data_IF_060427590241
#
_entry.id   IF_060427590241
#
_cell.length_a   1.000
_cell.length_b   1.000
_cell.length_c   1.000
_cell.angle_alpha   90.00
_cell.angle_beta   90.00
_cell.angle_gamma   90.00
#
_symmetry.space_group_name_H-M   'P 1'
#
loop_
_entity.id
_entity.type
_entity.pdbx_description
1 polymer ?
#
# COMPACT_ATOMS: atom_id res chain seq x y z
N UNK A 1 1.88 -13.07 5.78
CA UNK A 1 1.00 -12.85 4.79
C UNK A 1 1.37 -11.95 3.53
N UNK A 2 0.42 -12.35 2.35
CA UNK A 2 0.53 -11.40 1.35
C UNK A 2 -0.39 -10.69 1.19
N UNK A 3 -0.66 -9.25 1.34
CA UNK A 3 -1.70 -8.32 0.93
C UNK A 3 -1.48 -7.39 0.02
N UNK A 4 -2.71 -6.37 -0.11
CA UNK A 4 -2.42 -5.08 -1.28
C UNK A 4 -2.51 -3.80 -0.52
N UNK A 5 -1.63 -2.58 -0.83
CA UNK A 5 -1.83 -1.46 0.12
C UNK A 5 -2.15 -0.15 -1.34
N UNK A 6 -3.30 0.22 -1.08
CA UNK A 6 -3.85 0.85 -2.27
C UNK A 6 -3.38 2.39 -1.43
N UNK A 7 -3.79 3.00 -0.53
CA UNK A 7 -4.04 3.95 0.52
C UNK A 7 -3.35 3.78 1.98
N UNK A 8 -2.98 2.91 2.20
CA UNK A 8 -2.36 2.33 3.63
C UNK A 8 -3.05 1.14 3.57
N UNK A 9 -3.63 0.15 3.09
CA UNK A 9 -4.35 -1.33 3.73
C UNK A 9 -3.49 -2.43 4.15
N UNK A 10 -1.85 -2.28 3.42
CA UNK A 10 -0.77 -2.92 4.33
C UNK A 10 -0.17 -2.42 5.53
N UNK A 11 0.24 -1.02 5.55
CA UNK A 11 0.75 -0.29 6.51
C UNK A 11 -0.15 -0.03 7.57
N UNK A 12 -1.30 0.44 7.74
CA UNK A 12 -2.22 0.60 8.70
C UNK A 12 -2.92 -0.63 9.41
N UNK A 13 -2.73 -1.49 8.80
CA UNK A 13 -3.30 -3.02 9.80
C UNK A 13 -2.04 -3.68 10.16
N UNK A 14 -1.25 -3.77 9.85
CA UNK A 14 0.06 -3.59 10.17
C UNK A 14 0.49 -2.93 11.68
N UNK A 15 0.39 -1.32 11.66
CA UNK A 15 0.67 -0.51 12.69
C UNK A 15 -0.65 -1.33 13.67
N UNK A 16 -1.25 -1.29 13.39
CA UNK A 16 -2.76 -2.01 14.45
C UNK A 16 -2.03 -3.01 14.95
N UNK A 17 -1.95 -4.18 14.57
CA UNK A 17 -1.53 -5.54 14.56
C UNK A 17 -0.02 -6.14 15.55
N UNK A 18 0.51 -4.88 15.42
CA UNK A 18 1.70 -4.65 15.90
C UNK A 18 2.91 -6.01 15.18
N UNK A 19 2.51 -5.70 14.10
CA UNK A 19 3.36 -6.37 12.58
C UNK A 19 4.10 -6.06 12.10
N UNK A 20 4.85 -5.99 10.95
CA UNK A 20 5.65 -5.38 10.03
C UNK A 20 5.03 -5.25 8.59
N UNK A 21 4.29 -4.34 8.32
CA UNK A 21 3.90 -4.52 6.79
C UNK A 21 4.50 -3.51 5.99
N UNK A 22 5.02 -3.90 4.86
CA UNK A 22 5.69 -3.65 3.74
C UNK A 22 5.02 -3.09 2.32
N UNK A 23 4.90 -1.70 2.27
CA UNK A 23 4.37 -1.62 0.73
C UNK A 23 5.56 -0.87 -0.16
N UNK A 24 5.88 -2.53 -1.05
CA UNK A 24 7.19 -1.79 -1.88
C UNK A 24 6.67 -0.71 -3.07
N UNK A 25 8.05 0.00 -3.73
CA UNK A 25 7.64 1.15 -4.85
C UNK A 25 6.71 0.10 -6.47
N UNK A 26 5.61 1.05 -6.63
CA UNK A 26 5.01 0.64 -7.44
C UNK A 26 5.63 -0.02 -8.59
N UNK A 27 4.92 -0.95 -9.21
CA UNK A 27 5.83 -2.33 -10.45
C UNK A 27 6.71 -2.88 -9.75
N UNK A 28 6.80 -2.83 -8.13
CA UNK A 28 8.30 -4.00 -8.26
C UNK A 28 7.63 -5.35 -7.76
N UNK A 29 6.40 -5.49 -7.63
CA UNK A 29 5.64 -6.81 -7.43
C UNK A 29 4.07 -6.65 -8.58
N UNK A 30 4.35 -7.80 -9.44
CA UNK A 30 3.34 -8.03 -10.66
C UNK A 30 2.05 -7.63 -9.70
N UNK A 31 1.21 -7.22 -10.58
CA UNK A 31 -0.36 -6.95 -10.25
C UNK A 31 -0.70 -7.84 -10.95
N UNK A 32 -0.72 -8.84 -11.95
CA UNK A 32 -1.59 -9.94 -12.63
C UNK A 32 -1.65 -11.34 -11.55
N UNK A 33 -2.96 -11.10 -11.71
CA UNK A 33 -3.98 -12.06 -10.53
C UNK A 33 -4.59 -11.27 -9.35
N UNK A 34 -4.17 -9.73 -9.66
CA UNK A 34 -4.90 -9.08 -8.17
C UNK A 34 -6.07 -8.71 -8.58
N UNK A 35 -6.74 -8.20 -7.74
CA UNK A 35 -8.29 -7.79 -8.04
C UNK A 35 -7.89 -6.83 -7.57
N UNK A 36 -8.32 -5.78 -9.28
CA UNK A 36 -7.75 -4.51 -9.40
C UNK A 36 -9.15 -3.36 -8.59
N UNK A 37 -8.61 -2.63 -7.39
CA UNK A 37 -9.16 -1.34 -7.14
C UNK A 37 -9.16 0.06 -7.96
N UNK A 38 -7.68 0.23 -7.73
CA UNK A 38 -6.98 1.44 -7.93
C UNK A 38 -5.77 1.30 -8.73
N UNK A 39 -5.79 0.71 -9.88
CA UNK A 39 -5.26 -0.03 -10.47
C UNK A 39 -3.69 1.04 -10.69
N UNK A 40 -3.76 2.31 -10.54
CA UNK A 40 -2.51 3.55 -10.58
C UNK A 40 -1.67 3.27 -9.25
N UNK A 41 -2.47 2.77 -8.49
CA UNK A 41 -2.08 3.09 -6.19
C UNK A 41 -1.57 1.38 -5.84
N UNK A 42 -2.53 0.42 -6.44
CA UNK A 42 -2.27 -0.89 -5.69
C UNK A 42 -1.09 -1.23 -5.89
N UNK A 43 -0.56 -1.90 -4.81
CA UNK A 43 0.42 -3.02 -5.05
C UNK A 43 0.42 -4.09 -3.92
N UNK A 44 0.83 -4.96 -4.44
CA UNK A 44 1.22 -6.19 -2.89
C UNK A 44 2.24 -5.87 -2.29
N UNK A 45 2.11 -6.58 -1.36
CA UNK A 45 3.40 -6.77 -0.14
C UNK A 45 3.36 -7.57 1.05
N UNK A 46 4.46 -7.64 1.63
CA UNK A 46 4.28 -8.60 2.82
C UNK A 46 3.91 -8.07 4.36
N UNK A 47 2.81 -9.11 4.93
CA UNK A 47 2.76 -8.34 6.14
C UNK A 47 3.23 -9.79 7.24
N UNK A 48 4.54 -9.54 7.99
CA UNK A 48 5.45 -10.50 8.47
C UNK A 48 5.42 -10.39 10.27
N UNK A 49 6.26 -11.06 10.95
CA UNK A 49 6.47 -10.80 12.34
C UNK A 49 7.95 -9.94 12.43
N UNK A 50 8.40 -9.98 11.24
CA UNK A 50 10.09 -9.21 11.74
C UNK A 50 10.47 -8.85 10.41
N UNK A 51 11.10 -7.78 10.47
CA UNK A 51 11.83 -6.92 9.34
C UNK A 51 12.41 -7.86 8.27
N UNK A 52 13.25 -8.79 8.84
CA UNK A 52 14.16 -10.20 7.78
C UNK A 52 13.20 -10.96 7.19
N UNK A 53 12.32 -11.24 7.68
CA UNK A 53 10.64 -12.01 7.03
C UNK A 53 10.36 -11.18 6.22
N UNK A 54 9.97 -9.88 6.64
CA UNK A 54 9.15 -9.00 5.38
C UNK A 54 10.27 -8.97 3.89
N UNK A 55 11.75 -8.56 4.49
CA UNK A 55 12.50 -8.64 3.28
C UNK A 55 13.26 -10.26 2.42
N UNK A 56 12.67 -11.22 3.32
CA UNK A 56 13.03 -12.43 2.36
C UNK A 56 11.81 -12.50 1.56
N UNK A 57 10.43 -12.27 1.87
CA UNK A 57 9.06 -12.29 1.49
C UNK A 57 8.86 -11.79 0.21
N UNK A 58 9.48 -10.20 0.58
CA UNK A 58 9.77 -9.21 -0.48
C UNK A 58 10.59 -9.66 -1.94
N UNK A 59 11.54 -10.49 -1.54
CA UNK A 59 12.34 -10.68 -2.54
C UNK A 59 12.04 -11.97 -3.43
N UNK A 60 11.05 -13.23 -2.67
CA UNK A 60 10.24 -13.89 -3.89
C UNK A 60 9.11 -13.11 -4.41
N UNK A 61 8.44 -12.04 -3.88
CA UNK A 61 7.22 -11.76 -4.41
C UNK A 61 8.07 -10.64 -5.46
N UNK A 62 9.24 -10.16 -5.64
CA UNK A 62 9.72 -8.99 -6.61
C UNK A 62 9.83 -9.84 -7.80
N UNK A 63 9.21 -9.04 -8.86
CA UNK A 63 9.73 -9.87 -9.81
C UNK A 63 9.31 -8.48 -11.25
N UNK A 64 9.89 -8.61 -12.53
CA UNK A 64 9.17 -8.54 -13.58
C UNK A 64 8.49 -9.21 -14.09
N UNK A 65 6.93 -8.89 -14.48
CA UNK A 65 6.20 -10.08 -15.34
C UNK A 65 6.19 -9.32 -16.82
N UNK A 66 6.00 -10.46 -17.84
CA UNK A 66 5.26 -9.78 -18.94
C UNK A 66 3.73 -9.60 -19.20
N UNK A 67 3.12 -9.70 -18.09
CA UNK A 67 1.82 -10.06 -17.92
C UNK A 67 1.46 -8.68 -17.33
N UNK A 68 2.14 -7.99 -17.10
CA UNK A 68 1.72 -6.67 -16.36
C UNK A 68 2.64 -5.61 -17.27
N UNK A 69 2.01 -4.68 -17.63
CA UNK A 69 2.66 -3.48 -18.36
C UNK A 69 3.29 -2.69 -17.53
N UNK A 70 2.79 -2.49 -16.15
CA UNK A 70 3.42 -1.74 -15.31
C UNK A 70 4.18 -2.75 -14.22
N UNK A 71 5.07 -3.30 -14.61
CA UNK A 71 6.20 -4.26 -13.42
C UNK A 71 7.05 -3.73 -14.35
N UNK A 72 8.01 -3.06 -13.47
CA UNK A 72 9.12 -2.32 -13.55
C UNK A 72 10.38 -3.52 -13.93
N UNK A 73 11.26 -3.40 -14.86
CA UNK A 73 12.05 -4.31 -15.79
C UNK A 73 13.33 -3.75 -14.70
N UNK A 74 13.17 -4.12 -13.33
CA UNK A 74 14.65 -3.73 -12.59
C UNK A 74 15.11 -4.77 -11.85
N UNK A 75 16.21 -5.08 -11.63
CA UNK A 75 16.28 -5.95 -10.93
C UNK A 75 16.26 -6.24 -9.41
N UNK A 76 16.17 -7.16 -8.77
CA UNK A 76 15.64 -7.81 -7.21
C UNK A 76 16.83 -6.99 -6.57
N UNK A 77 16.76 -6.26 -6.11
CA UNK A 77 17.92 -6.49 -4.51
C UNK A 77 17.95 -7.26 -3.73
N UNK A 78 18.95 -8.02 -3.49
CA UNK A 78 18.91 -8.53 -2.12
C UNK A 78 18.70 -8.14 -1.23
N UNK A 79 17.23 -8.09 -0.69
CA UNK A 79 16.96 -6.92 0.13
C UNK A 79 17.57 -7.38 2.07
N UNK A 80 17.37 -8.94 2.16
CA UNK A 80 17.86 -9.37 3.33
C UNK A 80 19.46 -8.88 3.70
N UNK A 81 20.44 -8.72 2.59
CA UNK A 81 21.48 -8.37 3.31
C UNK A 81 21.64 -7.01 3.64
N UNK A 82 20.48 -5.90 3.08
CA UNK A 82 20.41 -4.73 4.04
C UNK A 82 19.93 -4.92 5.37
N UNK A 83 19.39 -6.02 6.24
CA UNK A 83 19.15 -6.21 7.54
C UNK A 83 20.08 -6.13 8.21
N UNK A 84 20.31 -5.48 9.08
CA UNK A 84 21.00 -5.60 10.31
C UNK A 84 22.24 -4.77 10.30
N UNK A 85 22.57 -4.30 8.79
CA UNK A 85 23.54 -2.88 8.50
C UNK A 85 22.90 -1.81 9.10
N UNK A 86 24.10 -0.89 9.76
CA UNK A 86 24.30 0.35 10.69
C UNK A 86 23.29 1.73 9.91
N UNK A 87 22.93 2.32 10.49
CA UNK A 87 22.22 3.38 9.68
C UNK A 87 22.85 4.37 9.89
N UNK A 88 24.45 4.42 9.81
CA UNK A 88 25.46 5.86 10.39
C UNK A 88 25.74 6.00 9.61
N UNK A 89 25.27 7.54 9.37
CA UNK A 89 25.49 8.46 8.31
C UNK A 89 24.51 8.73 7.17
N UNK A 90 23.47 8.20 7.42
CA UNK A 90 22.33 7.88 6.57
C UNK A 90 21.53 9.57 7.29
N UNK A 91 20.56 10.44 6.53
CA UNK A 91 19.97 11.50 7.02
C UNK A 91 18.23 10.82 6.53
N UNK A 92 17.87 11.14 7.69
CA UNK A 92 16.06 10.63 7.67
C UNK A 92 15.28 12.48 8.12
N UNK A 93 14.15 12.68 6.95
CA UNK A 93 13.45 13.67 6.96
C UNK A 93 12.57 13.38 7.50
N UNK A 94 11.78 14.41 8.50
CA UNK A 94 10.93 13.97 9.35
C UNK A 94 10.01 15.29 8.89
N UNK A 95 8.77 15.34 8.08
CA UNK A 95 7.72 15.94 7.58
C UNK A 95 6.77 16.45 8.94
N UNK A 96 7.52 17.80 9.01
CA UNK A 96 6.10 18.59 10.14
C UNK A 96 4.76 18.36 9.73
N UNK A 97 4.42 18.56 8.41
CA UNK A 97 2.78 17.89 8.49
C UNK A 97 2.07 16.54 8.59
N UNK A 98 2.84 15.96 9.25
CA UNK A 98 3.05 14.67 9.45
C UNK A 98 2.62 14.79 10.95
N UNK A 99 3.16 15.74 11.99
CA UNK A 99 2.41 15.95 13.08
C UNK A 99 1.44 16.76 13.29
N UNK A 100 0.15 15.47 12.75
CA UNK A 100 -1.35 16.19 12.92
C UNK A 100 -2.06 17.31 13.95
N UNK A 101 -2.54 17.70 13.94
CA UNK A 101 -3.90 18.21 15.10
C UNK A 101 -4.39 16.58 15.90
N UNK A 102 -4.59 16.95 17.63
CA UNK A 102 -5.05 15.65 18.08
C UNK A 102 -4.05 14.89 17.78
N UNK A 103 -3.07 14.59 17.71
CA UNK A 103 -2.41 13.41 17.88
C UNK A 103 -2.22 12.74 19.07
N UNK A 104 -2.96 11.38 19.66
CA UNK A 104 -2.72 11.01 20.77
C UNK A 104 -1.42 10.91 21.26
N UNK A 105 -1.33 11.68 22.74
CA UNK A 105 0.28 11.57 23.33
C UNK A 105 1.00 10.78 23.18
N UNK A 106 0.53 8.99 23.27
CA UNK A 106 1.21 8.10 23.04
C UNK A 106 1.77 7.74 21.66
N UNK A 107 1.51 8.13 20.79
CA UNK A 107 1.67 8.10 19.24
C UNK A 107 3.01 8.89 19.14
N UNK A 108 2.57 10.12 19.89
CA UNK A 108 3.97 11.36 19.89
C UNK A 108 5.40 10.70 20.79
N UNK A 109 4.56 10.20 21.66
CA UNK A 109 6.12 9.78 22.23
C UNK A 109 6.84 8.60 21.73
N UNK A 110 5.87 7.82 20.94
CA UNK A 110 6.68 6.39 20.04
C UNK A 110 7.16 7.11 18.61
N UNK A 111 7.18 8.07 18.32
CA UNK A 111 7.42 9.63 17.70
C UNK A 111 8.80 9.74 17.80
N UNK A 112 8.85 10.33 18.71
CA UNK A 112 10.51 10.97 19.71
C UNK A 112 10.88 9.78 20.23
N UNK A 113 10.25 8.67 20.45
CA UNK A 113 11.28 7.00 20.53
C UNK A 113 11.95 6.80 19.36
N UNK A 114 11.36 6.83 18.24
CA UNK A 114 11.79 6.19 17.29
C UNK A 114 13.23 6.74 16.90
N UNK A 115 13.00 8.50 16.78
CA UNK A 115 13.95 9.81 16.28
C UNK A 115 15.43 9.38 17.33
N UNK A 116 15.01 9.36 18.29
CA UNK A 116 16.17 8.89 19.76
C UNK A 116 16.98 8.00 18.99
N UNK A 117 16.47 6.46 18.73
CA UNK A 117 16.82 5.31 18.72
C UNK A 117 17.51 5.70 17.05
N UNK A 118 17.26 6.13 15.77
CA UNK A 118 18.37 6.61 14.54
C UNK A 118 19.44 7.27 15.22
N UNK A 119 19.18 8.21 16.26
CA UNK A 119 20.01 9.43 16.26
C UNK A 119 21.28 8.81 16.84
N UNK A 120 20.99 7.54 18.31
CA UNK A 120 21.64 7.37 18.61
C UNK A 120 22.65 6.06 17.95
N UNK A 121 21.95 5.78 17.13
CA UNK A 121 22.74 4.66 15.68
C UNK A 121 23.30 5.91 14.75
N UNK A 122 23.37 6.99 14.78
CA UNK A 122 24.25 7.91 14.08
C UNK A 122 23.76 8.19 12.89
N UNK A 123 22.51 8.45 12.93
CA UNK A 123 21.55 8.55 11.73
C UNK A 123 21.67 10.40 11.92
N UNK A 124 21.27 11.53 11.02
CA UNK A 124 21.30 12.50 10.96
C UNK A 124 20.16 12.44 10.83
N UNK A 125 18.89 13.49 11.39
CA UNK A 125 17.88 13.85 11.54
C UNK A 125 17.22 15.13 11.38
N UNK A 126 16.40 15.42 10.29
CA UNK A 126 16.49 16.67 9.39
C UNK A 126 14.71 16.63 9.40
N UNK A 127 14.31 17.80 10.04
CA UNK A 127 12.79 18.57 10.01
C UNK A 127 12.60 19.14 8.55
N UNK A 128 12.10 18.14 7.49
CA UNK A 128 11.27 18.63 6.47
C UNK A 128 10.00 19.30 6.11
N UNK A 129 9.56 20.01 4.96
CA UNK A 129 8.37 20.12 4.61
C UNK A 129 7.85 19.59 3.45
N UNK A 130 6.55 18.89 3.68
CA UNK A 130 5.90 18.41 2.44
C UNK A 130 4.87 18.79 2.44
N UNK A 131 4.40 20.29 1.78
CA UNK A 131 3.09 21.42 1.93
C UNK A 131 1.91 21.08 1.27
N UNK A 132 1.84 19.78 0.68
CA UNK A 132 0.93 19.56 -0.08
C UNK A 132 0.73 17.90 0.38
N UNK A 133 1.07 17.18 2.05
CA UNK A 133 0.51 16.45 2.37
C UNK A 133 -1.14 16.34 2.48
N UNK A 134 -1.51 17.44 3.07
CA UNK A 134 -3.00 17.92 3.20
C UNK A 134 -4.19 17.82 2.07
N UNK A 135 -3.18 17.58 1.28
CA UNK A 135 -3.76 17.25 -0.35
C UNK A 135 -3.98 15.61 -0.67
N UNK A 136 -3.34 15.03 0.42
CA UNK A 136 -2.83 13.36 -0.47
C UNK A 136 -4.35 12.50 0.08
N UNK A 137 -5.25 13.14 1.28
CA UNK A 137 -6.57 12.05 1.45
C UNK A 137 -7.44 12.55 0.55
N UNK A 138 -7.91 13.79 -0.05
CA UNK A 138 -8.85 14.35 -0.71
C UNK A 138 -8.74 13.90 -2.24
N UNK A 139 -7.13 13.66 -2.60
CA UNK A 139 -6.72 13.61 -3.77
C UNK A 139 -6.62 12.21 -4.21
N UNK A 140 -6.60 11.13 -3.23
CA UNK A 140 -7.06 9.84 -3.02
C UNK A 140 -8.80 9.60 -3.19
N UNK A 141 -8.85 10.23 -2.81
CA UNK A 141 -10.86 9.89 -2.96
C UNK A 141 -11.39 10.30 -4.19
N UNK A 142 -10.57 11.29 -4.95
CA UNK A 142 -11.09 11.42 -6.22
C UNK A 142 -10.55 9.93 -6.79
N UNK A 143 -9.16 9.87 -7.11
CA UNK A 143 -8.67 8.80 -7.71
C UNK A 143 -8.63 7.28 -7.56
N UNK A 144 -8.86 6.91 -6.43
CA UNK A 144 -9.44 5.58 -5.98
C UNK A 144 -10.29 5.48 -6.19
N UNK A 145 -11.40 5.92 -6.39
CA UNK A 145 -13.00 5.92 -6.26
C UNK A 145 -13.32 5.88 -8.21
N UNK A 146 -12.77 7.28 -9.17
CA UNK A 146 -12.42 7.35 -9.97
C UNK A 146 -12.31 5.75 -10.59
N UNK A 147 -10.86 5.22 -10.56
CA UNK A 147 -10.45 3.72 -11.33
C UNK A 147 -11.40 2.78 -10.54
N UNK A 148 -11.88 3.01 -9.47
CA UNK A 148 -12.70 1.57 -8.99
C UNK A 148 -13.99 1.35 -9.79
N UNK A 149 -14.73 2.69 -10.24
CA UNK A 149 -15.92 2.28 -11.07
C UNK A 149 -15.56 1.92 -12.22
N UNK A 150 -14.31 2.05 -12.72
CA UNK A 150 -14.38 1.46 -13.84
C UNK A 150 -13.47 0.12 -13.71
N UNK A 151 -12.39 -0.27 -12.76
CA UNK A 151 -12.48 -1.64 -12.59
C UNK A 151 -13.39 -2.71 -11.78
N UNK A 152 -14.32 -2.58 -11.08
CA UNK A 152 -15.45 -2.63 -10.82
C UNK A 152 -16.60 -3.25 -12.22
N UNK A 153 -16.49 -2.46 -13.32
CA UNK A 153 -17.21 -2.34 -13.80
C UNK A 153 -17.59 -3.95 -14.93
N UNK A 154 -16.89 -4.93 -14.59
CA UNK A 154 -16.58 -5.97 -15.19
C UNK A 154 -17.82 -7.09 -14.20
N UNK A 155 -18.59 -7.00 -12.77
CA UNK A 155 -18.75 -7.48 -11.85
C UNK A 155 -20.51 -7.28 -12.61
N UNK A 156 -21.12 -7.83 -13.48
CA UNK A 156 -21.81 -7.99 -14.24
C UNK A 156 -22.60 -8.74 -14.32
N UNK A 157 -22.49 -9.87 -13.59
CA UNK A 157 -23.47 -11.52 -13.48
C UNK A 157 -23.42 -12.11 -14.85
N UNK A 158 -22.32 -12.24 -16.09
CA UNK A 158 -22.45 -12.53 -16.95
C UNK A 158 -21.52 -13.38 -17.22
N UNK A 159 -20.54 -13.25 -17.03
CA UNK A 159 -19.74 -14.32 -16.95
C UNK A 159 -19.11 -15.13 -15.14
N UNK A 160 -18.93 -14.52 -14.64
CA UNK A 160 -19.18 -15.35 -12.96
C UNK A 160 -19.31 -14.54 -12.29
N UNK A 161 -19.40 -14.94 -11.07
CA UNK A 161 -20.20 -14.38 -9.61
C UNK A 161 -22.06 -14.04 -9.53
N UNK A 162 -22.40 -13.23 -8.32
CA UNK A 162 -23.43 -12.87 -8.35
C UNK A 162 -24.19 -13.15 -9.92
N UNK A 163 -25.21 -13.37 -10.14
CA UNK A 163 -26.52 -12.94 -10.92
C UNK A 163 -27.93 -12.73 -10.40
N UNK A 164 -28.63 -11.87 -10.33
CA UNK A 164 -29.98 -11.46 -10.03
C UNK A 164 -30.47 -10.97 -11.68
N UNK A 165 -31.85 -11.65 -11.73
CA UNK A 165 -32.53 -12.10 -12.86
C UNK A 165 -32.94 -10.88 -13.15
N UNK A 166 -33.53 -10.44 -14.69
CA UNK A 166 -33.19 -9.00 -14.82
C UNK A 166 -34.51 -9.46 -16.29
N UNK A 167 -35.49 -8.67 -16.78
CA UNK A 167 -36.22 -8.65 -17.65
C UNK A 167 -35.40 -8.54 -19.51
N UNK A 168 -34.10 -8.01 -19.43
CA UNK A 168 -32.82 -8.04 -20.44
C UNK A 168 -31.95 -8.03 -19.80
N UNK A 169 -31.01 -7.68 -20.25
CA UNK A 169 -29.58 -7.72 -20.36
C UNK A 169 -28.81 -6.33 -19.20
N UNK A 170 -29.60 -5.07 -19.49
CA UNK A 170 -29.52 -3.95 -18.87
C UNK A 170 -30.54 -4.13 -17.28
N UNK A 171 -31.26 -4.33 -17.05
CA UNK A 171 -31.64 -4.85 -15.63
C UNK A 171 -31.28 -5.95 -15.50
N UNK A 172 -30.93 -6.95 -15.58
CA UNK A 172 -29.71 -8.02 -15.05
C UNK A 172 -28.61 -7.03 -14.67
N UNK A 173 -27.90 -6.46 -15.30
CA UNK A 173 -26.92 -5.88 -14.91
C UNK A 173 -27.15 -4.63 -13.54
N UNK A 174 -28.38 -3.86 -13.94
CA UNK A 174 -28.63 -2.74 -12.53
C UNK A 174 -28.47 -3.82 -11.29
N UNK A 175 -29.81 -4.89 -11.49
CA UNK A 175 -30.08 -5.88 -10.36
C UNK A 175 -29.10 -6.35 -9.71
N UNK A 176 -28.21 -6.86 -10.31
CA UNK A 176 -27.00 -7.87 -9.92
C UNK A 176 -25.65 -6.55 -9.23
N UNK A 177 -25.93 -5.36 -9.82
CA UNK A 177 -24.86 -4.37 -9.47
C UNK A 177 -25.32 -3.54 -7.74
N UNK A 178 -27.12 -3.00 -7.68
CA UNK A 178 -27.23 -3.09 -6.77
C UNK A 178 -27.29 -4.18 -5.55
N UNK A 179 -27.53 -5.52 -6.01
CA UNK A 179 -27.42 -6.60 -4.71
C UNK A 179 -26.25 -6.32 -4.58
N UNK A 180 -25.05 -6.64 -5.45
CA UNK A 180 -23.87 -6.99 -5.12
C UNK A 180 -22.76 -5.87 -4.29
N UNK A 181 -23.64 -4.68 -4.58
CA UNK A 181 -22.65 -3.38 -3.98
C UNK A 181 -23.10 -2.25 -3.37
N UNK A 182 -24.76 -2.62 -3.37
CA UNK A 182 -25.36 -1.45 -2.93
C UNK A 182 -25.93 -0.69 -3.65
#
# INVERSE_FOLDING_TARGET
>A
ATATDTGGSIRQPAAFTGTVGLKPTYGRCSRWGIVAFASSLDQAGPVTRSVRDSAIMLGAMASHDPKDATSADLPVPDFEAAVGQDVKGLTIGIPKEYRVEGMAPEIEALWQQGIAWLTERGATVKDISLPHTKYALPSYYIVAPAEASSNLARYDGVRYGLREPGKDVLSMYENTRESGFG
#
